data_IF_927154158850
#
_entry.id   IF_927154158850
#
_cell.length_a   1.000
_cell.length_b   1.000
_cell.length_c   1.000
_cell.angle_alpha   90.00
_cell.angle_beta   90.00
_cell.angle_gamma   90.00
#
_symmetry.space_group_name_H-M   'P 1'
#
loop_
_entity.id
_entity.type
_entity.pdbx_description
1 polymer ?
#
# COMPACT_ATOMS: atom_id res chain seq x y z
N UNK A 1 37.23 19.60 9.53
CA UNK A 1 37.43 18.50 9.95
C UNK A 1 35.76 18.47 11.17
N UNK A 2 35.60 19.39 12.10
CA UNK A 2 33.94 19.49 12.83
C UNK A 2 32.97 19.67 11.63
N UNK A 3 32.56 21.26 11.04
CA UNK A 3 32.51 21.29 10.08
C UNK A 3 31.86 20.13 8.85
N UNK A 4 33.32 19.34 8.02
CA UNK A 4 32.96 18.46 7.39
C UNK A 4 31.93 16.79 7.78
N UNK A 5 32.32 16.59 9.17
CA UNK A 5 31.55 15.73 10.08
C UNK A 5 30.04 15.92 10.29
N UNK A 6 30.14 17.14 10.92
CA UNK A 6 28.43 17.58 10.88
C UNK A 6 27.72 18.05 9.53
N UNK A 7 28.19 18.15 8.16
CA UNK A 7 27.66 17.92 6.60
C UNK A 7 27.77 17.01 6.52
N UNK A 8 28.82 15.42 6.31
CA UNK A 8 28.46 14.38 6.29
C UNK A 8 27.47 13.76 7.01
N UNK A 9 27.40 13.78 8.64
CA UNK A 9 25.75 13.66 9.00
C UNK A 9 24.69 13.73 8.91
N UNK A 10 24.29 15.60 8.48
CA UNK A 10 23.32 15.97 7.99
C UNK A 10 23.19 14.88 5.87
N UNK A 11 23.69 14.82 5.52
CA UNK A 11 23.98 14.56 4.22
C UNK A 11 23.07 12.72 4.67
N UNK A 12 23.92 12.09 5.55
CA UNK A 12 23.16 10.55 6.11
C UNK A 12 22.10 10.89 6.19
N UNK A 13 21.71 11.60 7.65
CA UNK A 13 20.50 11.76 8.21
C UNK A 13 19.04 11.83 6.78
N UNK A 14 19.61 12.81 5.60
CA UNK A 14 18.82 12.92 4.72
C UNK A 14 18.71 11.61 3.85
N UNK A 15 19.76 11.19 3.56
CA UNK A 15 19.76 10.21 3.08
C UNK A 15 18.57 8.89 3.52
N UNK A 16 19.17 8.62 5.08
CA UNK A 16 17.81 7.16 5.40
C UNK A 16 16.61 8.14 5.51
N UNK A 17 16.20 9.38 5.56
CA UNK A 17 14.91 9.84 5.75
C UNK A 17 14.25 9.58 4.24
N UNK A 18 15.04 10.05 3.08
CA UNK A 18 14.36 9.62 2.10
C UNK A 18 14.13 8.01 1.62
N UNK A 19 15.21 7.36 2.19
CA UNK A 19 14.89 5.69 2.07
C UNK A 19 13.80 5.28 3.08
N UNK A 20 13.72 5.70 3.97
CA UNK A 20 12.33 5.41 4.65
C UNK A 20 11.32 6.29 4.29
N UNK A 21 11.19 7.29 3.68
CA UNK A 21 10.01 7.87 2.95
C UNK A 21 9.46 7.42 1.38
N UNK A 22 10.10 6.66 1.21
CA UNK A 22 10.16 5.87 -0.27
C UNK A 22 9.36 4.53 0.17
N UNK A 23 9.97 3.55 0.64
CA UNK A 23 9.44 2.42 1.40
C UNK A 23 8.26 2.77 2.00
N UNK A 24 8.11 3.59 2.90
CA UNK A 24 6.63 3.99 3.31
C UNK A 24 5.43 4.11 2.59
N UNK A 25 5.97 4.48 1.67
CA UNK A 25 5.46 5.20 0.10
C UNK A 25 4.81 3.84 -0.46
N UNK A 26 5.84 3.70 -0.87
CA UNK A 26 5.43 2.31 -1.79
C UNK A 26 4.70 0.96 -0.88
N UNK A 27 5.04 1.09 0.29
CA UNK A 27 4.25 -0.37 0.99
C UNK A 27 2.94 0.45 1.18
N UNK A 28 2.76 1.74 1.24
CA UNK A 28 0.92 2.14 1.76
C UNK A 28 0.55 2.54 0.49
N UNK A 29 0.96 2.48 -1.01
CA UNK A 29 0.83 2.77 -2.48
C UNK A 29 0.01 1.27 -3.03
N UNK A 30 0.85 0.16 -2.47
CA UNK A 30 0.58 -0.83 -2.81
C UNK A 30 -0.66 -1.25 -2.01
N UNK A 31 -0.65 -1.38 -0.38
CA UNK A 31 -1.99 -1.69 -0.45
C UNK A 31 -3.22 -0.92 -0.48
N UNK A 32 -2.88 0.26 -0.45
CA UNK A 32 -4.26 1.26 -1.02
C UNK A 32 -4.45 0.99 -2.93
N UNK A 33 -3.32 0.67 -3.21
CA UNK A 33 -3.72 -0.05 -4.67
C UNK A 33 -4.80 -1.51 -5.01
N UNK A 34 -4.43 -2.45 -3.99
CA UNK A 34 -4.69 -3.36 -3.94
C UNK A 34 -6.41 -3.72 -3.30
N UNK A 35 -6.57 -2.69 -2.79
CA UNK A 35 -7.70 -2.27 -1.66
C UNK A 35 -8.94 -1.39 -3.18
N UNK A 36 -8.69 -0.40 -3.53
CA UNK A 36 -9.36 0.10 -4.94
C UNK A 36 -9.39 -0.98 -6.17
N UNK A 37 -8.40 -2.00 -6.26
CA UNK A 37 -8.60 -3.20 -7.18
C UNK A 37 -9.75 -3.55 -7.01
N UNK A 38 -9.97 -4.16 -5.81
CA UNK A 38 -10.54 -4.85 -5.22
C UNK A 38 -12.31 -4.54 -5.20
N UNK A 39 -12.07 -3.35 -4.64
CA UNK A 39 -13.08 -2.68 -4.48
C UNK A 39 -14.03 -2.16 -6.33
N UNK A 40 -12.93 -2.09 -6.88
CA UNK A 40 -14.00 -1.64 -8.69
C UNK A 40 -14.26 -3.41 -9.24
N UNK A 41 -13.49 -4.51 -8.52
CA UNK A 41 -13.79 -5.75 -8.80
C UNK A 41 -14.99 -6.05 -8.33
N UNK A 42 -15.46 -5.04 -7.41
CA UNK A 42 -16.41 -5.81 -6.53
C UNK A 42 -17.82 -5.13 -7.55
N UNK A 43 -17.62 -3.71 -7.51
CA UNK A 43 -18.55 -2.81 -8.76
C UNK A 43 -19.38 -3.30 -9.97
N UNK A 44 -17.65 -4.11 -10.59
CA UNK A 44 -18.25 -4.54 -11.66
C UNK A 44 -19.88 -5.82 -11.59
N UNK A 45 -19.26 -6.33 -10.17
CA UNK A 45 -20.79 -7.59 -10.11
C UNK A 45 -20.23 -8.97 -10.33
N UNK A 46 -19.38 -9.34 -11.26
CA UNK A 46 -19.35 -9.89 -12.43
C UNK A 46 -18.46 -11.12 -11.82
N UNK A 47 -17.40 -11.44 -10.46
CA UNK A 47 -16.43 -11.96 -10.12
C UNK A 47 -16.83 -12.29 -8.34
N UNK A 48 -16.61 -13.58 -8.26
CA UNK A 48 -17.26 -14.22 -7.01
C UNK A 48 -16.25 -13.98 -5.94
N UNK A 49 -16.28 -13.77 -4.98
CA UNK A 49 -15.36 -13.20 -3.65
C UNK A 49 -13.70 -13.88 -3.79
N UNK A 50 -13.73 -15.55 -4.12
CA UNK A 50 -12.44 -16.53 -4.45
C UNK A 50 -11.58 -15.58 -5.95
N UNK A 51 -12.13 -15.16 -6.56
CA UNK A 51 -11.65 -14.55 -7.85
C UNK A 51 -11.42 -13.83 -7.67
N UNK A 52 -12.22 -12.70 -6.87
CA UNK A 52 -11.49 -11.61 -6.46
C UNK A 52 -10.17 -11.87 -5.44
N UNK A 53 -10.22 -12.55 -4.26
CA UNK A 53 -9.09 -12.83 -3.74
C UNK A 53 -7.94 -13.67 -4.51
N UNK A 54 -8.03 -14.38 -5.33
CA UNK A 54 -7.02 -14.97 -6.23
C UNK A 54 -6.45 -13.39 -6.79
N UNK A 55 -7.46 -12.97 -7.62
CA UNK A 55 -6.81 -11.71 -8.57
C UNK A 55 -6.12 -10.15 -7.56
N UNK A 56 -6.24 -10.50 -6.60
CA UNK A 56 -5.94 -9.24 -5.47
C UNK A 56 -4.84 -9.36 -4.80
N UNK A 57 -4.75 -11.30 -4.35
CA UNK A 57 -4.17 -11.41 -2.92
C UNK A 57 -4.53 -11.30 -1.97
N UNK A 58 -5.64 -10.65 -2.16
CA UNK A 58 -6.25 -10.27 -0.37
C UNK A 58 -7.15 -11.59 0.13
N UNK A 59 -7.15 -11.69 1.07
CA UNK A 59 -7.49 -12.54 1.94
C UNK A 59 -8.88 -12.71 1.76
N UNK A 60 -9.82 -13.78 1.75
CA UNK A 60 -11.40 -14.14 1.54
C UNK A 60 -12.22 -13.14 2.06
N UNK A 61 -12.02 -13.56 3.78
CA UNK A 61 -12.67 -12.11 4.79
C UNK A 61 -12.69 -10.96 4.38
N UNK A 62 -11.13 -10.36 3.93
CA UNK A 62 -10.68 -9.38 3.23
C UNK A 62 -11.93 -8.83 2.55
N UNK A 63 -11.89 -9.56 1.45
CA UNK A 63 -12.76 -8.93 0.27
C UNK A 63 -14.46 -9.51 0.36
N UNK A 64 -14.69 -10.30 1.50
CA UNK A 64 -15.73 -9.99 2.13
C UNK A 64 -16.38 -9.31 2.62
N UNK A 65 -15.55 -8.33 3.68
CA UNK A 65 -15.75 -6.96 4.59
C UNK A 65 -15.72 -6.20 3.64
N UNK A 66 -15.09 -6.02 2.61
CA UNK A 66 -15.29 -4.69 1.13
C UNK A 66 -16.32 -4.52 0.62
N UNK A 67 -17.22 -6.11 0.86
CA UNK A 67 -18.10 -6.15 -0.32
C UNK A 67 -19.34 -5.44 0.84
N UNK A 68 -19.38 -6.23 2.18
CA UNK A 68 -20.45 -5.39 3.20
C UNK A 68 -20.13 -3.97 2.87
N UNK A 69 -18.68 -3.48 3.14
CA UNK A 69 -18.66 -2.00 3.20
C UNK A 69 -19.20 -0.74 2.02
N UNK A 70 -19.53 -1.75 0.74
CA UNK A 70 -19.81 -1.04 -0.05
C UNK A 70 -21.28 -1.20 -0.42
N UNK A 71 -22.11 -1.71 0.26
CA UNK A 71 -23.46 -1.68 0.64
C UNK A 71 -24.29 -0.41 1.14
N UNK A 72 -23.05 -0.21 1.89
CA UNK A 72 -23.66 0.81 3.05
C UNK A 72 -24.10 2.66 2.19
#
# INVERSE_FOLDING_TARGET
MLAENLENWAQQERQVGIQEGEKLGIEKGEKLGIEKTARNLLKLGVLSDEQISEATGLALDEVAKLRVEGKR
#
